data_IF_433306962210
#
_entry.id   IF_433306962210
#
_cell.length_a   1.000
_cell.length_b   1.000
_cell.length_c   1.000
_cell.angle_alpha   90.00
_cell.angle_beta   90.00
_cell.angle_gamma   90.00
#
_symmetry.space_group_name_H-M   'P 1'
#
loop_
_entity.id
_entity.type
_entity.pdbx_description
1 polymer ?
#
# COMPACT_ATOMS: atom_id res chain seq x y z
N UNK A 1 17.76 -72.57 -19.50
CA UNK A 1 19.14 -71.85 -18.36
C UNK A 1 18.84 -70.42 -18.55
N UNK A 2 17.92 -69.84 -18.05
CA UNK A 2 18.25 -69.24 -16.62
C UNK A 2 19.32 -68.21 -16.88
N UNK A 3 19.12 -66.85 -17.19
CA UNK A 3 19.06 -65.70 -15.54
C UNK A 3 18.66 -64.39 -16.66
N UNK A 4 16.95 -64.30 -15.96
CA UNK A 4 16.85 -62.92 -15.70
C UNK A 4 17.18 -62.56 -14.80
N UNK A 5 18.02 -61.56 -14.89
CA UNK A 5 18.15 -60.60 -13.17
C UNK A 5 18.29 -59.36 -13.71
N UNK A 6 17.20 -58.53 -13.77
CA UNK A 6 16.97 -57.17 -13.03
C UNK A 6 17.62 -56.02 -13.80
N UNK A 7 17.44 -55.48 -14.25
CA UNK A 7 17.76 -53.75 -14.59
C UNK A 7 16.22 -52.98 -14.83
N UNK A 8 15.26 -52.95 -13.77
CA UNK A 8 14.00 -52.33 -13.62
C UNK A 8 14.34 -50.98 -12.54
N UNK A 9 14.89 -50.34 -13.32
CA UNK A 9 15.17 -49.09 -12.60
C UNK A 9 16.14 -47.96 -13.57
N UNK A 10 14.71 -47.62 -14.36
CA UNK A 10 15.37 -46.86 -15.29
C UNK A 10 14.09 -45.91 -15.87
N UNK A 11 13.32 -45.53 -15.20
CA UNK A 11 12.58 -44.26 -15.44
C UNK A 11 12.08 -43.39 -14.27
N UNK A 12 13.73 -42.79 -13.60
CA UNK A 12 13.39 -41.46 -13.33
C UNK A 12 13.44 -40.52 -14.52
N UNK A 13 12.09 -40.65 -14.95
CA UNK A 13 11.64 -39.19 -16.04
C UNK A 13 11.80 -38.23 -15.39
N UNK A 14 13.00 -37.16 -15.33
CA UNK A 14 13.41 -35.90 -14.47
C UNK A 14 12.18 -35.33 -14.79
N UNK A 15 11.79 -35.08 -13.18
CA UNK A 15 11.07 -33.87 -12.53
C UNK A 15 11.68 -32.89 -12.64
N UNK A 16 12.72 -32.47 -13.31
CA UNK A 16 13.11 -31.02 -13.77
C UNK A 16 12.52 -30.01 -15.13
N UNK A 17 11.01 -30.29 -15.22
CA UNK A 17 10.19 -29.79 -15.96
C UNK A 17 11.12 -28.16 -14.90
N UNK A 18 11.66 -27.61 -15.40
CA UNK A 18 12.27 -25.83 -15.47
C UNK A 18 10.89 -25.53 -15.67
N UNK A 19 9.96 -24.70 -14.83
CA UNK A 19 9.07 -23.52 -14.69
C UNK A 19 9.96 -22.81 -15.28
N UNK A 20 9.87 -22.81 -16.49
CA UNK A 20 10.16 -21.23 -16.89
C UNK A 20 9.11 -20.39 -16.85
N UNK A 21 9.44 -19.90 -15.64
CA UNK A 21 8.19 -18.45 -14.52
C UNK A 21 8.71 -17.54 -15.48
N UNK A 22 8.28 -17.00 -16.24
CA UNK A 22 8.34 -15.64 -16.79
C UNK A 22 8.32 -14.77 -15.44
N UNK A 23 9.40 -14.28 -15.52
CA UNK A 23 9.88 -12.82 -14.56
C UNK A 23 8.52 -12.26 -14.44
N UNK A 24 7.49 -12.74 -13.40
CA UNK A 24 6.37 -11.75 -13.04
C UNK A 24 7.12 -10.26 -13.00
N UNK A 25 6.24 -9.84 -13.66
CA UNK A 25 6.70 -8.32 -13.53
C UNK A 25 7.17 -7.57 -12.79
N UNK A 26 8.24 -7.00 -12.77
CA UNK A 26 9.20 -6.81 -11.70
C UNK A 26 8.29 -5.43 -11.13
N UNK A 27 8.24 -5.63 -9.90
CA UNK A 27 7.17 -4.33 -9.20
C UNK A 27 7.73 -2.99 -9.79
N UNK A 28 8.51 -3.00 -10.72
CA UNK A 28 9.57 -1.50 -10.77
C UNK A 28 10.00 -1.42 -12.18
N UNK A 29 8.68 -1.24 -12.69
CA UNK A 29 8.43 -0.56 -13.79
C UNK A 29 8.30 0.65 -13.39
N UNK A 30 9.48 2.18 -13.84
CA UNK A 30 9.52 3.09 -13.72
C UNK A 30 7.88 3.55 -14.02
N UNK A 31 7.53 2.95 -14.98
CA UNK A 31 6.20 3.51 -15.71
C UNK A 31 5.05 3.24 -14.74
N UNK A 32 4.41 2.18 -13.53
CA UNK A 32 4.01 2.41 -12.20
C UNK A 32 4.22 3.54 -11.21
N UNK A 33 3.85 4.89 -12.02
CA UNK A 33 3.90 6.04 -11.16
C UNK A 33 3.17 6.16 -10.02
N UNK A 34 3.62 6.02 -9.02
CA UNK A 34 3.55 6.05 -7.23
C UNK A 34 4.29 7.40 -7.42
N UNK A 35 4.56 8.38 -8.01
CA UNK A 35 5.36 9.56 -8.02
C UNK A 35 4.74 10.53 -6.39
N UNK A 36 5.64 10.76 -5.49
CA UNK A 36 5.05 10.92 -4.61
C UNK A 36 4.33 12.38 -4.68
N UNK A 37 3.16 13.07 -5.39
CA UNK A 37 2.59 13.87 -5.25
C UNK A 37 2.70 14.76 -4.41
N UNK A 38 4.36 15.61 -4.41
CA UNK A 38 4.49 16.35 -3.01
C UNK A 38 3.81 18.05 -3.05
N UNK A 39 3.24 17.98 -3.21
CA UNK A 39 2.03 18.81 -3.41
C UNK A 39 2.05 19.22 -1.51
N UNK A 40 1.59 20.70 -1.33
CA UNK A 40 1.11 20.78 0.08
C UNK A 40 -0.44 20.65 -0.23
N UNK A 41 -0.56 20.03 0.46
CA UNK A 41 -2.28 19.52 0.76
C UNK A 41 -2.82 20.56 1.76
N UNK A 42 -4.35 20.99 1.31
CA UNK A 42 -5.01 21.59 2.13
C UNK A 42 -6.32 20.88 2.33
N UNK A 43 -7.39 21.34 3.80
CA UNK A 43 -8.30 20.73 3.98
C UNK A 43 -9.53 21.07 2.81
N UNK A 44 -10.38 20.74 2.25
CA UNK A 44 -11.14 21.33 1.47
C UNK A 44 -12.59 20.86 2.19
N UNK A 45 -12.77 19.68 3.18
CA UNK A 45 -14.12 18.86 3.29
C UNK A 45 -13.93 18.15 4.46
N UNK A 46 -14.85 17.70 5.15
CA UNK A 46 -15.08 16.42 5.74
C UNK A 46 -15.96 16.06 5.99
N UNK A 47 -16.59 14.42 5.92
CA UNK A 47 -18.00 13.43 6.05
C UNK A 47 -17.39 12.44 6.84
N UNK A 48 -18.71 11.72 7.20
CA UNK A 48 -17.83 10.42 7.90
C UNK A 48 -18.30 9.64 7.20
N UNK A 49 -17.49 8.48 7.08
CA UNK A 49 -17.66 6.76 6.57
C UNK A 49 -18.80 6.66 7.49
N UNK A 50 -18.78 4.43 6.86
CA UNK A 50 -19.96 4.13 7.27
C UNK A 50 -19.56 3.68 8.67
N UNK A 51 -18.86 3.93 9.24
CA UNK A 51 -18.26 3.67 10.54
C UNK A 51 -18.89 4.91 11.75
N UNK A 52 -19.14 5.53 10.91
CA UNK A 52 -19.23 7.19 11.48
C UNK A 52 -17.82 7.70 12.25
N UNK A 53 -16.89 7.56 11.18
CA UNK A 53 -15.09 7.97 11.61
C UNK A 53 -15.05 9.39 10.65
N UNK A 54 -14.50 10.30 11.14
CA UNK A 54 -14.30 11.38 10.27
C UNK A 54 -13.17 11.28 9.33
N UNK A 55 -13.86 11.78 7.93
CA UNK A 55 -12.81 11.76 6.63
C UNK A 55 -12.22 12.73 6.16
N UNK A 56 -11.20 13.37 6.65
CA UNK A 56 -11.12 14.74 5.85
C UNK A 56 -10.47 14.78 3.65
N UNK A 57 -11.12 15.25 3.13
CA UNK A 57 -10.89 15.24 2.07
C UNK A 57 -9.75 16.38 1.68
N UNK A 58 -8.81 16.10 1.08
CA UNK A 58 -7.94 17.05 0.73
C UNK A 58 -7.73 17.73 -0.93
N UNK A 59 -7.17 18.57 -0.84
CA UNK A 59 -6.64 19.77 -2.35
C UNK A 59 -6.15 18.44 -3.47
N UNK A 60 -5.47 17.63 -3.08
CA UNK A 60 -4.68 16.77 -3.42
C UNK A 60 -5.61 15.52 -4.30
N UNK A 61 -6.90 15.50 -3.83
CA UNK A 61 -7.42 14.55 -4.09
C UNK A 61 -7.39 13.47 -3.49
N UNK A 62 -6.70 12.91 -2.72
CA UNK A 62 -6.81 12.06 -1.41
C UNK A 62 -7.97 12.20 -0.22
N UNK A 63 -8.52 11.59 0.50
CA UNK A 63 -8.53 11.75 1.74
C UNK A 63 -8.08 10.56 2.54
N UNK A 64 -8.33 11.58 3.95
CA UNK A 64 -7.29 11.14 5.40
C UNK A 64 -8.69 10.86 6.36
N UNK A 65 -8.55 9.52 7.15
CA UNK A 65 -9.16 9.29 8.26
C UNK A 65 -8.98 10.16 9.13
N UNK A 66 -9.62 10.63 10.18
CA UNK A 66 -9.07 11.22 11.14
C UNK A 66 -9.77 10.40 12.44
N UNK A 67 -8.53 9.55 13.03
CA UNK A 67 -8.94 8.91 14.42
C UNK A 67 -8.26 9.64 15.42
N UNK A 68 -9.34 9.47 16.69
CA UNK A 68 -9.34 10.27 17.77
C UNK A 68 -9.13 8.69 18.64
N UNK A 69 -8.09 8.34 18.88
CA UNK A 69 -7.97 7.01 19.83
C UNK A 69 -6.10 7.45 20.36
N UNK A 70 -6.75 7.78 21.90
CA UNK A 70 -5.57 8.07 23.15
C UNK A 70 -5.18 6.54 23.32
N UNK A 71 -4.39 6.54 24.25
CA UNK A 71 -2.82 6.93 23.69
C UNK A 71 -2.56 6.88 22.19
N UNK A 72 -2.52 6.43 21.04
CA UNK A 72 -2.29 6.04 20.00
C UNK A 72 -2.31 7.53 19.18
N UNK A 73 -3.25 7.76 19.01
CA UNK A 73 -3.86 8.92 18.18
C UNK A 73 -4.56 10.19 18.92
N UNK A 74 -3.91 11.33 19.00
CA UNK A 74 -4.56 12.78 19.60
C UNK A 74 -5.01 13.26 18.73
N UNK A 75 -6.60 13.41 17.84
CA UNK A 75 -6.78 14.67 17.53
C UNK A 75 -7.77 14.80 17.96
N UNK A 76 -8.11 15.43 19.44
CA UNK A 76 -9.37 16.45 19.94
C UNK A 76 -10.30 17.31 19.53
N UNK A 77 -9.58 18.35 18.26
CA UNK A 77 -10.22 19.06 17.61
C UNK A 77 -11.30 17.97 16.56
N UNK A 78 -11.03 16.78 16.26
CA UNK A 78 -11.61 16.21 15.32
C UNK A 78 -12.88 16.01 15.71
N UNK A 79 -13.54 16.29 16.97
CA UNK A 79 -14.59 15.70 17.39
C UNK A 79 -15.26 16.89 17.61
N UNK A 80 -15.06 18.17 17.80
CA UNK A 80 -15.52 19.37 18.03
C UNK A 80 -15.91 19.86 16.31
N UNK A 81 -16.94 19.95 16.33
CA UNK A 81 -17.62 20.58 14.70
C UNK A 81 -16.77 21.56 14.55
N UNK A 82 -17.29 23.07 15.11
CA UNK A 82 -16.59 24.52 15.11
C UNK A 82 -15.22 24.14 14.93
N UNK A 83 -14.21 23.64 15.49
CA UNK A 83 -12.72 23.18 15.16
C UNK A 83 -12.42 22.34 14.14
N UNK A 84 -13.52 21.59 13.31
CA UNK A 84 -13.17 20.82 12.18
C UNK A 84 -13.55 22.21 11.12
N UNK A 85 -14.36 22.89 11.03
CA UNK A 85 -14.89 23.55 10.51
C UNK A 85 -13.42 25.09 10.20
N UNK A 86 -13.17 25.04 11.23
CA UNK A 86 -11.91 26.03 11.55
C UNK A 86 -10.29 25.95 10.55
N UNK A 87 -10.23 24.37 10.91
CA UNK A 87 -8.96 23.54 9.74
C UNK A 87 -9.54 23.51 8.05
N UNK A 88 -11.05 24.17 7.50
CA UNK A 88 -10.81 23.93 6.19
C UNK A 88 -10.19 25.40 6.06
N UNK A 89 -9.42 25.17 4.76
CA UNK A 89 -8.60 25.56 4.63
C UNK A 89 -7.02 25.83 4.66
N UNK A 90 -6.52 25.48 5.89
CA UNK A 90 -5.39 25.24 6.10
C UNK A 90 -4.90 23.81 5.65
N UNK A 91 -3.22 23.90 5.69
CA UNK A 91 -2.03 23.58 5.06
C UNK A 91 -2.96 22.16 6.39
N UNK A 92 -2.53 21.05 5.05
CA UNK A 92 -2.64 19.37 6.09
C UNK A 92 -2.10 18.66 5.19
N UNK A 93 -0.78 17.61 5.89
CA UNK A 93 0.05 16.71 5.26
C UNK A 93 -0.88 15.65 5.19
N UNK A 94 -1.18 15.46 3.76
CA UNK A 94 -1.69 14.13 2.73
C UNK A 94 -0.38 12.79 3.43
N UNK A 95 -1.01 12.12 3.83
CA UNK A 95 0.15 10.56 4.08
C UNK A 95 0.85 10.01 3.34
N UNK A 96 -0.22 9.84 2.07
CA UNK A 96 -0.02 9.46 0.66
C UNK A 96 0.98 10.64 -0.27
N UNK A 97 0.67 11.75 -0.24
CA UNK A 97 1.70 12.46 -0.88
C UNK A 97 3.09 12.84 -0.17
N UNK A 98 3.03 13.05 1.18
CA UNK A 98 3.97 12.79 2.09
C UNK A 98 5.30 11.28 2.20
N UNK A 99 4.41 10.11 1.84
CA UNK A 99 4.80 8.86 1.75
C UNK A 99 5.88 9.00 0.34
N UNK A 100 7.27 9.26 0.35
CA UNK A 100 8.15 9.34 -1.06
C UNK A 100 7.26 7.70 -1.79
N UNK A 101 7.77 7.61 -2.76
CA UNK A 101 7.55 6.44 -3.51
C UNK A 101 8.77 5.43 -3.14
N UNK A 102 8.30 4.53 -2.08
CA UNK A 102 9.32 3.92 -1.09
C UNK A 102 9.84 2.74 -2.37
N UNK A 103 10.93 3.26 -2.88
CA UNK A 103 11.28 1.54 -3.49
C UNK A 103 12.52 1.20 -2.58
N UNK A 104 12.20 0.41 -2.00
CA UNK A 104 13.02 -0.75 -0.91
C UNK A 104 12.87 -1.63 -1.33
N UNK A 105 14.14 -1.75 -2.59
CA UNK A 105 14.96 -3.18 -2.25
C UNK A 105 16.28 -2.75 -1.36
N UNK A 106 15.51 -4.00 -0.58
CA UNK A 106 16.66 -4.58 0.52
C UNK A 106 17.57 -5.34 -0.17
N UNK A 107 18.76 -4.71 -0.89
CA UNK A 107 19.60 -5.69 -0.70
C UNK A 107 20.50 -6.49 0.21
N UNK A 108 20.16 -7.62 -0.03
CA UNK A 108 21.63 -8.42 1.24
C UNK A 108 22.42 -9.52 0.28
#
# INVERSE_FOLDING_TARGET
>A
METALLAAISMGRDLLHKNIERPSLAKQSLESDHNPDKRDSTITGFHQDEDGHWVAELSCGHTQHLRHQPPWQSRAWVLDATQRIEKIGQPFACGWCAQGSVSANLDA
#
